data_IF_729251378043
#
_entry.id   IF_729251378043
#
_cell.length_a   1.000
_cell.length_b   1.000
_cell.length_c   1.000
_cell.angle_alpha   90.00
_cell.angle_beta   90.00
_cell.angle_gamma   90.00
#
_symmetry.space_group_name_H-M   'P 1'
#
loop_
_entity.id
_entity.type
_entity.pdbx_description
1 polymer ?
#
# COMPACT_ATOMS: atom_id res chain seq x y z
N UNK A 1 3.54 -8.86 9.92
CA UNK A 1 4.07 -10.27 9.76
C UNK A 1 5.46 -9.64 10.15
N UNK A 2 5.90 -10.57 11.00
CA UNK A 2 7.19 -11.00 11.78
C UNK A 2 8.47 -10.13 10.45
N UNK A 3 9.14 -9.27 11.25
CA UNK A 3 10.88 -9.38 10.03
C UNK A 3 11.49 -9.58 11.20
N UNK A 4 11.63 -10.89 10.17
CA UNK A 4 12.63 -12.07 10.27
C UNK A 4 13.66 -11.65 10.97
N UNK A 5 14.04 -10.44 9.88
CA UNK A 5 15.82 -9.87 9.65
C UNK A 5 15.73 -8.78 11.10
N UNK A 6 14.74 -8.07 11.49
CA UNK A 6 14.96 -7.43 13.00
C UNK A 6 14.78 -8.79 14.34
N UNK A 7 13.88 -9.97 13.90
CA UNK A 7 14.17 -10.73 15.15
C UNK A 7 15.53 -11.15 15.11
N UNK A 8 15.96 -11.55 14.27
CA UNK A 8 17.25 -12.34 14.02
C UNK A 8 18.43 -10.88 14.65
N UNK A 9 18.33 -9.76 14.47
CA UNK A 9 18.83 -8.67 14.78
C UNK A 9 18.97 -8.51 16.35
N UNK A 10 17.47 -8.85 16.96
CA UNK A 10 17.13 -8.51 18.16
C UNK A 10 17.68 -9.75 18.45
N UNK A 11 17.51 -11.00 18.77
CA UNK A 11 18.08 -12.34 18.81
C UNK A 11 20.13 -12.27 19.19
N UNK A 12 20.37 -11.61 18.02
CA UNK A 12 22.11 -11.89 17.81
C UNK A 12 22.92 -10.42 18.44
N UNK A 13 22.05 -9.33 18.92
CA UNK A 13 22.40 -8.26 19.54
C UNK A 13 22.20 -8.55 21.10
N UNK A 14 21.47 -9.46 21.70
CA UNK A 14 21.47 -9.62 22.80
C UNK A 14 22.49 -10.78 23.07
N UNK A 15 22.83 -11.84 22.44
CA UNK A 15 23.71 -12.94 22.57
C UNK A 15 25.02 -11.99 22.24
N UNK A 16 25.87 -11.18 21.15
CA UNK A 16 26.80 -10.76 21.11
C UNK A 16 27.13 -9.62 21.75
N UNK A 17 26.27 -8.74 22.31
CA UNK A 17 26.21 -7.37 23.38
C UNK A 17 26.49 -6.05 22.44
N UNK A 18 25.83 -6.66 21.32
CA UNK A 18 26.71 -5.62 20.10
C UNK A 18 24.76 -4.60 20.05
N UNK A 19 25.11 -3.15 19.68
CA UNK A 19 24.27 -2.38 18.65
C UNK A 19 23.39 -2.95 17.68
N UNK A 20 21.85 -3.33 17.48
CA UNK A 20 20.80 -3.72 16.58
C UNK A 20 21.47 -3.32 14.63
N UNK A 21 21.67 -1.56 15.06
CA UNK A 21 21.90 -1.58 13.78
C UNK A 21 23.69 -2.08 12.90
N UNK A 22 24.32 -2.34 13.86
CA UNK A 22 25.58 -3.15 13.85
C UNK A 22 25.00 -4.54 13.23
N UNK A 23 24.38 -5.15 13.56
CA UNK A 23 24.39 -6.66 13.24
C UNK A 23 23.64 -6.58 12.37
N UNK A 24 22.43 -5.51 11.65
CA UNK A 24 21.89 -5.62 10.51
C UNK A 24 22.28 -5.34 8.96
N UNK A 25 23.54 -4.86 9.57
CA UNK A 25 24.42 -4.80 8.41
C UNK A 25 25.45 -5.34 8.32
N UNK A 26 25.35 -6.79 8.82
CA UNK A 26 26.23 -7.97 8.91
C UNK A 26 25.83 -8.81 8.16
N UNK A 27 24.10 -9.20 8.68
CA UNK A 27 23.31 -10.36 8.05
C UNK A 27 23.15 -10.30 6.64
N UNK A 28 23.14 -11.42 6.16
CA UNK A 28 23.38 -11.12 4.63
C UNK A 28 22.28 -12.68 3.98
N UNK A 29 21.92 -12.04 2.58
CA UNK A 29 20.61 -13.21 2.16
C UNK A 29 21.77 -13.90 1.52
N UNK A 30 21.91 -15.31 1.21
CA UNK A 30 22.70 -16.36 0.66
C UNK A 30 22.27 -16.21 -0.87
N UNK A 31 23.22 -16.71 -2.04
CA UNK A 31 23.09 -16.72 -3.12
C UNK A 31 21.89 -17.77 -3.24
N UNK A 32 22.45 -19.28 -2.76
CA UNK A 32 21.88 -20.52 -2.92
C UNK A 32 20.90 -20.67 -0.75
N UNK A 33 19.37 -21.10 -2.11
CA UNK A 33 19.17 -21.46 -0.96
C UNK A 33 19.11 -22.51 0.39
N UNK A 34 19.91 -23.61 0.01
CA UNK A 34 20.51 -24.81 1.29
C UNK A 34 21.16 -24.13 1.75
N UNK A 35 21.65 -22.57 1.66
CA UNK A 35 22.34 -21.99 2.78
C UNK A 35 21.74 -20.74 3.85
N UNK A 36 20.30 -21.29 3.76
CA UNK A 36 19.63 -20.75 4.88
C UNK A 36 18.69 -18.91 4.05
N UNK A 37 17.50 -18.78 5.10
CA UNK A 37 16.97 -17.54 4.57
C UNK A 37 18.33 -16.46 4.54
N UNK A 38 18.83 -16.39 5.93
CA UNK A 38 19.55 -15.41 6.15
C UNK A 38 20.77 -16.22 6.38
N UNK A 39 22.24 -15.48 6.46
CA UNK A 39 23.94 -15.92 7.09
C UNK A 39 24.05 -14.81 7.46
N UNK A 40 24.52 -15.02 8.34
CA UNK A 40 26.03 -14.52 9.24
C UNK A 40 27.13 -14.29 8.80
N UNK A 41 28.27 -13.68 8.51
CA UNK A 41 29.49 -14.39 7.65
C UNK A 41 29.89 -13.96 9.54
N UNK A 42 30.74 -14.64 10.04
CA UNK A 42 30.84 -14.83 11.30
C UNK A 42 32.59 -13.44 11.22
N UNK A 43 33.43 -14.05 10.23
CA UNK A 43 34.47 -13.45 10.76
C UNK A 43 34.42 -11.45 10.21
N UNK A 44 33.25 -10.91 9.87
CA UNK A 44 33.25 -9.72 10.22
C UNK A 44 32.79 -9.12 11.54
N UNK A 45 32.97 -10.04 12.56
CA UNK A 45 32.79 -10.49 14.29
C UNK A 45 34.45 -10.43 15.12
N UNK A 46 35.24 -10.56 14.19
CA UNK A 46 36.64 -10.63 15.05
C UNK A 46 37.05 -9.79 15.55
N UNK A 47 37.00 -8.67 14.83
CA UNK A 47 37.82 -7.10 15.33
C UNK A 47 36.69 -7.04 17.01
N UNK A 48 35.42 -7.45 17.12
CA UNK A 48 34.18 -7.09 18.30
C UNK A 48 34.67 -8.64 18.96
N UNK A 49 34.66 -9.62 18.24
CA UNK A 49 34.53 -10.87 19.63
C UNK A 49 35.95 -10.90 20.08
N UNK A 50 36.99 -11.15 19.40
CA UNK A 50 38.53 -11.41 19.75
C UNK A 50 38.29 -13.52 19.29
N UNK A 51 37.47 -13.84 18.70
CA UNK A 51 37.54 -15.24 18.24
C UNK A 51 37.32 -15.48 17.45
N UNK A 52 37.96 -16.73 16.69
CA UNK A 52 37.80 -17.12 15.17
C UNK A 52 36.61 -17.16 14.92
N UNK A 53 36.11 -16.93 13.54
CA UNK A 53 35.11 -16.75 12.89
C UNK A 53 34.08 -18.26 13.54
N UNK A 54 34.96 -18.95 12.99
CA UNK A 54 34.49 -20.48 13.34
C UNK A 54 33.80 -21.20 14.56
N UNK A 55 35.22 -20.64 15.84
CA UNK A 55 34.50 -20.56 16.83
C UNK A 55 33.42 -19.92 17.62
N UNK A 56 33.37 -18.32 16.85
CA UNK A 56 31.95 -17.68 17.01
C UNK A 56 30.83 -18.16 16.11
N UNK A 57 30.40 -18.63 15.03
CA UNK A 57 30.04 -19.70 14.49
C UNK A 57 29.28 -20.51 15.22
N UNK A 58 30.09 -21.46 15.80
CA UNK A 58 29.66 -22.76 16.94
C UNK A 58 28.53 -22.35 18.09
N UNK A 59 29.27 -21.00 19.00
CA UNK A 59 29.26 -20.72 20.08
C UNK A 59 28.11 -20.09 19.73
N UNK A 60 27.51 -19.54 18.72
CA UNK A 60 26.45 -18.69 18.63
C UNK A 60 24.97 -19.74 17.96
N UNK A 61 25.50 -20.67 17.11
CA UNK A 61 24.40 -21.97 17.15
C UNK A 61 24.28 -22.44 18.42
N UNK A 62 25.09 -22.44 19.48
CA UNK A 62 24.31 -23.47 20.51
C UNK A 62 23.36 -22.12 21.46
N UNK A 63 23.56 -20.66 21.16
CA UNK A 63 23.28 -19.80 21.91
C UNK A 63 21.75 -19.27 21.49
N UNK A 64 21.41 -19.45 20.18
CA UNK A 64 20.24 -19.41 19.95
C UNK A 64 19.23 -20.20 19.64
N UNK A 65 18.42 -20.23 20.09
CA UNK A 65 16.91 -20.64 20.67
C UNK A 65 15.82 -19.93 19.81
N UNK A 66 15.22 -19.73 19.05
CA UNK A 66 13.96 -19.38 18.79
C UNK A 66 12.98 -19.55 18.10
N UNK A 67 11.72 -19.25 18.38
CA UNK A 67 10.85 -19.77 17.54
C UNK A 67 10.31 -19.36 16.24
N UNK A 68 11.20 -18.63 15.99
CA UNK A 68 10.84 -17.89 14.49
C UNK A 68 12.05 -18.63 13.85
N UNK A 69 13.00 -19.80 13.96
CA UNK A 69 13.68 -20.41 12.88
C UNK A 69 13.77 -21.64 13.50
N UNK A 70 13.10 -22.97 12.02
CA UNK A 70 13.09 -24.02 12.41
C UNK A 70 14.82 -24.45 12.82
N UNK A 71 15.78 -24.04 12.18
CA UNK A 71 17.30 -24.63 12.58
C UNK A 71 18.38 -23.47 12.31
N UNK A 72 19.31 -23.46 12.68
CA UNK A 72 20.54 -22.84 12.72
C UNK A 72 21.21 -23.82 12.43
N UNK A 73 22.36 -23.51 11.13
CA UNK A 73 23.55 -24.37 10.93
C UNK A 73 25.03 -23.23 10.73
N UNK A 74 26.33 -24.21 11.34
CA UNK A 74 27.24 -23.67 11.27
C UNK A 74 28.15 -24.34 10.08
N UNK A 75 28.67 -22.96 9.11
CA UNK A 75 29.42 -24.41 7.92
C UNK A 75 30.41 -22.91 7.83
N UNK A 76 31.81 -23.34 8.30
CA UNK A 76 33.01 -22.94 8.46
C UNK A 76 32.71 -21.75 9.04
N UNK A 77 33.19 -20.23 8.20
CA UNK A 77 32.98 -19.36 9.22
C UNK A 77 31.26 -18.46 8.75
N UNK A 78 30.64 -19.21 8.44
CA UNK A 78 28.90 -18.79 8.41
C UNK A 78 28.36 -19.40 9.36
N UNK A 79 27.12 -18.77 9.84
CA UNK A 79 26.05 -18.68 10.45
C UNK A 79 24.62 -19.19 9.84
N UNK A 80 24.19 -19.88 9.30
CA UNK A 80 22.94 -20.01 8.50
C UNK A 80 21.63 -20.35 9.25
N UNK A 81 20.78 -19.46 8.91
CA UNK A 81 19.42 -19.34 9.97
C UNK A 81 18.19 -19.91 8.88
N UNK A 82 17.86 -20.79 9.07
CA UNK A 82 16.44 -21.41 8.11
C UNK A 82 15.00 -20.94 9.19
N UNK A 83 14.58 -20.49 8.52
CA UNK A 83 12.98 -19.95 8.83
C UNK A 83 12.11 -20.77 9.25
N UNK A 84 11.54 -20.65 10.51
CA UNK A 84 9.99 -21.57 10.66
C UNK A 84 9.04 -21.39 9.62
N UNK A 85 8.74 -22.05 8.58
CA UNK A 85 7.58 -22.03 7.87
C UNK A 85 6.38 -22.15 8.30
N UNK A 86 6.30 -23.14 9.22
CA UNK A 86 5.01 -23.77 10.02
C UNK A 86 4.31 -22.34 10.85
N UNK A 87 5.61 -21.53 11.27
CA UNK A 87 5.32 -20.40 11.75
C UNK A 87 4.79 -19.21 11.14
N UNK A 88 5.15 -19.02 10.10
CA UNK A 88 4.51 -18.24 9.31
C UNK A 88 3.06 -18.16 9.00
N UNK A 89 3.17 -19.11 8.75
CA UNK A 89 1.55 -19.77 8.36
C UNK A 89 0.86 -19.91 9.10
N UNK A 90 1.21 -20.00 10.59
CA UNK A 90 0.40 -19.90 11.88
C UNK A 90 -0.34 -18.42 11.83
N UNK A 91 0.69 -17.43 11.74
CA UNK A 91 0.88 -15.90 12.34
C UNK A 91 -0.20 -15.57 11.17
N UNK A 92 -0.44 -15.87 10.09
CA UNK A 92 -0.93 -15.43 8.94
C UNK A 92 -2.66 -15.90 9.38
N UNK A 93 -2.91 -17.28 9.35
CA UNK A 93 -3.76 -18.00 9.76
C UNK A 93 -4.61 -17.10 11.04
N UNK A 94 -4.11 -16.75 11.62
CA UNK A 94 -4.42 -16.01 13.40
C UNK A 94 -4.83 -14.72 13.52
N UNK A 95 -4.16 -14.08 12.39
CA UNK A 95 -3.88 -12.50 12.09
C UNK A 95 -5.56 -11.88 11.55
N UNK A 96 -5.97 -10.95 12.05
CA UNK A 96 -7.79 -10.65 11.95
C UNK A 96 -6.94 -9.11 11.21
N UNK A 97 -6.76 -8.96 10.14
CA UNK A 97 -6.20 -7.87 9.25
C UNK A 97 -5.05 -7.33 9.81
N UNK A 98 -4.90 -7.50 11.04
CA UNK A 98 -3.87 -6.06 11.55
C UNK A 98 -2.31 -6.54 11.37
N UNK A 99 -1.97 -6.09 10.60
CA UNK A 99 -0.24 -5.72 10.78
C UNK A 99 0.32 -4.66 11.57
N UNK A 100 -0.69 -4.68 12.72
CA UNK A 100 -0.23 -3.47 13.35
C UNK A 100 1.24 -3.77 14.36
N UNK A 101 2.04 -4.77 14.19
CA UNK A 101 3.09 -5.20 15.25
C UNK A 101 3.86 -5.14 14.62
N UNK A 102 4.61 -3.73 14.90
CA UNK A 102 5.91 -3.35 15.66
C UNK A 102 6.77 -2.57 13.84
N UNK A 103 5.78 -2.01 13.37
CA UNK A 103 6.24 -1.21 12.29
C UNK A 103 7.20 0.46 13.23
N UNK A 104 7.29 0.48 14.41
CA UNK A 104 7.26 1.56 15.00
C UNK A 104 7.50 2.59 15.09
N UNK A 105 5.87 2.95 13.99
CA UNK A 105 4.80 3.66 13.73
C UNK A 105 3.87 3.64 14.31
N UNK A 106 3.69 3.50 15.80
CA UNK A 106 2.07 3.24 16.34
C UNK A 106 2.02 4.90 16.84
N UNK A 107 3.44 5.71 16.94
CA UNK A 107 3.11 6.74 17.41
C UNK A 107 2.83 8.22 16.73
N UNK A 108 2.91 7.68 15.54
CA UNK A 108 3.32 8.64 14.31
C UNK A 108 2.19 8.77 13.92
N UNK A 109 1.11 10.14 14.18
CA UNK A 109 -0.06 10.69 13.14
C UNK A 109 0.25 11.08 11.44
N UNK A 110 -0.88 10.80 11.20
CA UNK A 110 -1.00 10.87 9.39
C UNK A 110 -2.27 11.64 9.30
N UNK A 111 -2.21 13.02 8.46
CA UNK A 111 -3.45 13.54 7.59
C UNK A 111 -3.59 12.93 5.90
N UNK A 112 -4.67 12.84 5.85
CA UNK A 112 -4.80 12.45 4.46
C UNK A 112 -5.66 13.48 3.77
N UNK A 113 -5.29 14.39 3.39
CA UNK A 113 -6.34 15.37 2.79
C UNK A 113 -6.95 15.54 1.37
N UNK A 114 -8.01 16.25 0.55
CA UNK A 114 -7.51 16.61 -0.57
C UNK A 114 -7.42 18.12 -0.92
N UNK A 115 -6.52 18.36 -2.12
CA UNK A 115 -5.76 19.49 -1.99
C UNK A 115 -6.51 20.55 -3.35
N UNK A 116 -7.07 21.48 -3.02
CA UNK A 116 -8.02 22.67 -3.82
C UNK A 116 -9.10 21.83 -4.70
N UNK A 117 -9.41 20.98 -4.36
CA UNK A 117 -10.71 20.14 -4.80
C UNK A 117 -11.99 20.61 -4.98
N UNK A 118 -12.39 21.13 -6.20
CA UNK A 118 -14.28 21.40 -5.61
C UNK A 118 -14.71 20.53 -6.13
N UNK A 119 -15.57 19.60 -5.25
CA UNK A 119 -16.58 18.89 -5.24
C UNK A 119 -17.49 18.70 -5.91
N UNK A 120 -17.64 20.10 -6.14
CA UNK A 120 -18.77 20.68 -7.57
C UNK A 120 -19.33 20.44 -8.70
N UNK A 121 -17.54 20.68 -8.58
CA UNK A 121 -16.41 20.29 -10.33
C UNK A 121 -16.50 19.30 -10.90
N UNK A 122 -15.91 18.46 -9.81
CA UNK A 122 -15.51 17.20 -10.58
C UNK A 122 -17.11 16.31 -10.94
N UNK A 123 -16.62 15.20 -12.33
CA UNK A 123 -17.51 14.39 -12.51
C UNK A 123 -17.94 13.21 -11.56
N UNK A 124 -18.91 12.46 -10.74
CA UNK A 124 -19.24 11.74 -10.30
C UNK A 124 -18.07 10.56 -10.65
N UNK A 125 -18.27 10.01 -11.62
CA UNK A 125 -16.66 9.17 -11.59
C UNK A 125 -15.62 9.32 -10.97
N UNK A 126 -15.04 10.60 -11.38
CA UNK A 126 -14.10 11.07 -10.49
C UNK A 126 -13.87 11.22 -8.72
N UNK A 127 -14.94 11.71 -8.79
CA UNK A 127 -15.81 11.97 -7.02
C UNK A 127 -15.58 9.83 -6.55
N UNK A 128 -15.92 9.00 -6.87
CA UNK A 128 -15.54 7.83 -6.81
C UNK A 128 -14.10 7.25 -6.58
N UNK A 129 -12.98 7.53 -7.67
CA UNK A 129 -11.72 7.27 -7.55
C UNK A 129 -11.15 7.93 -6.75
N UNK A 130 -11.39 9.32 -6.22
CA UNK A 130 -10.64 10.54 -5.44
C UNK A 130 -10.96 9.67 -3.92
N UNK A 131 -12.22 9.29 -3.57
CA UNK A 131 -12.72 8.66 -2.64
C UNK A 131 -12.00 7.47 -2.00
N UNK A 132 -12.01 6.72 -3.17
CA UNK A 132 -11.40 5.05 -2.97
C UNK A 132 -10.27 5.33 -2.98
N UNK A 133 -9.64 6.43 -3.12
CA UNK A 133 -7.51 6.44 -3.33
C UNK A 133 -7.78 6.79 -1.90
N UNK A 134 -8.76 7.90 -1.10
CA UNK A 134 -8.06 8.40 -0.39
C UNK A 134 -8.97 6.96 1.25
N UNK A 135 -9.59 6.52 0.70
CA UNK A 135 -10.09 5.52 1.96
C UNK A 135 -8.88 4.30 1.70
N UNK A 136 -8.34 3.92 0.83
CA UNK A 136 -7.39 3.01 0.53
C UNK A 136 -6.11 3.40 1.09
N UNK A 137 -5.73 4.61 0.93
CA UNK A 137 -4.22 5.05 1.70
C UNK A 137 -4.71 4.64 3.33
N UNK A 138 -5.94 5.34 3.36
CA UNK A 138 -6.20 5.34 5.12
C UNK A 138 -5.91 4.06 5.80
N UNK A 139 -6.64 2.78 4.82
CA UNK A 139 -6.61 1.73 5.52
C UNK A 139 -5.58 1.38 5.17
N UNK A 140 -4.28 1.59 4.61
CA UNK A 140 -3.29 0.94 4.52
C UNK A 140 -2.07 1.87 5.08
N UNK A 141 -2.40 3.12 5.73
CA UNK A 141 -1.40 3.99 6.66
C UNK A 141 -2.13 3.11 7.95
N UNK A 142 -3.22 2.69 8.60
CA UNK A 142 -4.06 1.96 9.33
C UNK A 142 -3.04 0.66 9.84
N UNK A 143 -3.60 -0.28 8.46
CA UNK A 143 -2.73 -1.19 8.85
C UNK A 143 -1.09 -1.38 9.06
N UNK A 144 -0.13 -0.08 8.62
CA UNK A 144 0.86 -0.11 8.80
C UNK A 144 1.48 0.96 10.59
N UNK A 145 0.01 0.72 11.17
CA UNK A 145 0.00 1.12 12.41
C UNK A 145 -0.02 2.83 12.81
N UNK A 146 -0.37 3.33 11.57
CA UNK A 146 -0.45 4.87 11.93
C UNK A 146 -1.50 5.31 12.43
N UNK A 147 -1.84 6.28 13.31
CA UNK A 147 -2.61 6.87 13.45
C UNK A 147 -3.18 8.03 12.61
N UNK A 148 -4.53 7.92 11.91
CA UNK A 148 -5.25 8.75 11.22
C UNK A 148 -5.92 10.02 11.49
N UNK A 149 -5.25 11.08 11.58
CA UNK A 149 -5.67 12.39 11.81
C UNK A 149 -6.55 12.41 10.84
N UNK A 150 -8.41 13.13 11.52
CA UNK A 150 -8.81 13.75 10.95
C UNK A 150 -9.23 14.83 11.54
N UNK A 151 -8.22 16.13 11.28
CA UNK A 151 -8.53 17.21 11.36
C UNK A 151 -10.36 17.67 10.86
N UNK A 152 -11.14 18.22 12.33
CA UNK A 152 -12.20 18.19 12.17
C UNK A 152 -12.71 19.54 10.72
N UNK A 153 -13.95 19.15 10.30
CA UNK A 153 -14.08 19.92 8.95
C UNK A 153 -14.30 21.43 9.59
N UNK A 154 -12.79 21.97 9.06
CA UNK A 154 -12.84 23.21 9.04
C UNK A 154 -13.85 24.50 7.98
N UNK A 155 -14.70 23.69 8.04
CA UNK A 155 -15.63 24.75 7.52
C UNK A 155 -16.47 25.78 8.69
N UNK A 156 -15.81 25.73 9.75
CA UNK A 156 -16.10 26.98 10.67
C UNK A 156 -15.02 27.96 10.87
N UNK A 157 -14.01 27.58 9.98
CA UNK A 157 -12.53 28.54 10.14
C UNK A 157 -11.62 29.31 9.35
N UNK A 158 -12.38 29.20 7.83
CA UNK A 158 -12.34 29.76 6.66
C UNK A 158 -13.33 31.08 7.30
N UNK A 159 -12.90 32.10 8.12
CA UNK A 159 -13.66 33.41 7.93
C UNK A 159 -12.65 34.17 7.41
N UNK A 160 -13.18 34.98 6.88
CA UNK A 160 -12.01 36.09 5.65
C UNK A 160 -11.26 36.84 7.11
N UNK A 161 -11.33 36.91 7.88
CA UNK A 161 -10.72 37.37 9.22
C UNK A 161 -9.28 36.30 9.37
N UNK A 162 -9.41 35.46 9.13
CA UNK A 162 -8.15 34.26 9.70
C UNK A 162 -7.76 34.75 8.34
N UNK A 163 -8.28 34.42 7.08
CA UNK A 163 -7.29 34.72 5.93
C UNK A 163 -6.47 35.95 5.90
N UNK A 164 -7.04 37.14 6.36
CA UNK A 164 -6.30 38.52 6.33
C UNK A 164 -5.29 38.28 7.46
N UNK A 165 -5.35 38.11 8.47
CA UNK A 165 -4.28 37.75 9.70
C UNK A 165 -3.21 36.83 9.08
N UNK A 166 -3.44 35.82 8.55
CA UNK A 166 -2.50 35.72 8.16
C UNK A 166 -1.73 36.03 6.89
N UNK A 167 -2.34 36.46 5.86
CA UNK A 167 -1.80 37.51 5.19
C UNK A 167 -0.63 38.23 5.48
N UNK A 168 -1.17 39.31 6.73
CA UNK A 168 -0.48 40.18 6.80
C UNK A 168 0.85 39.71 8.13
N UNK A 169 0.67 38.58 8.26
CA UNK A 169 2.07 37.50 9.13
C UNK A 169 3.02 37.43 8.02
N UNK A 170 2.59 36.94 6.58
CA UNK A 170 3.24 36.81 5.92
C UNK A 170 3.90 38.55 5.23
N UNK A 171 3.24 39.45 5.50
CA UNK A 171 4.16 40.58 5.01
C UNK A 171 4.62 41.28 5.85
N UNK A 172 4.48 40.66 7.06
CA UNK A 172 5.41 41.40 8.33
C UNK A 172 6.72 40.18 8.58
N UNK A 173 6.82 39.35 7.67
CA UNK A 173 7.62 38.57 7.65
C UNK A 173 8.49 38.88 6.17
N UNK A 174 7.94 40.05 5.48
CA UNK A 174 8.94 40.23 4.25
C UNK A 174 8.77 38.88 2.96
N UNK A 175 7.41 38.37 3.16
CA UNK A 175 7.76 37.47 2.38
C UNK A 175 6.75 38.06 0.98
N UNK A 176 6.09 38.56 1.01
CA UNK A 176 5.03 39.17 0.29
C UNK A 176 5.34 40.55 -1.10
N UNK A 177 5.72 40.97 -2.14
CA UNK A 177 5.88 41.76 -3.00
C UNK A 177 5.03 42.06 -3.59
N UNK A 178 4.94 43.35 -3.94
CA UNK A 178 3.87 43.95 -4.81
C UNK A 178 4.39 44.00 -6.40
N UNK A 179 3.91 43.00 -7.85
CA UNK A 179 4.18 43.01 -8.78
C UNK A 179 3.14 43.79 -9.61
N UNK A 180 3.39 44.19 -10.88
CA UNK A 180 2.04 44.15 -11.78
C UNK A 180 0.56 44.23 -11.32
N UNK A 181 0.18 45.06 -10.14
CA UNK A 181 -0.99 45.20 -9.42
C UNK A 181 -1.46 43.86 -8.49
N UNK A 182 -0.05 42.65 -8.14
CA UNK A 182 -0.66 42.06 -7.80
C UNK A 182 0.36 41.45 -6.48
N UNK A 183 -0.33 41.04 -5.20
CA UNK A 183 0.71 40.56 -4.47
C UNK A 183 0.87 39.14 -4.48
N UNK A 184 2.07 39.24 -4.30
CA UNK A 184 2.54 38.19 -4.72
C UNK A 184 3.47 37.43 -3.63
N UNK A 185 4.13 36.13 -3.51
CA UNK A 185 5.36 35.29 -3.22
C UNK A 185 5.75 34.93 -4.44
N UNK A 186 7.23 35.47 -4.10
CA UNK A 186 8.09 35.21 -5.08
C UNK A 186 9.00 33.87 -4.52
N UNK A 187 9.24 32.77 -5.74
CA UNK A 187 9.41 31.70 -5.84
C UNK A 187 10.50 31.23 -6.86
N UNK A 188 11.41 32.49 -7.24
CA UNK A 188 12.04 32.21 -8.44
C UNK A 188 13.79 31.60 -8.22
N UNK A 189 14.03 32.38 -6.64
CA UNK A 189 14.98 31.45 -6.05
C UNK A 189 14.76 30.00 -6.27
N UNK A 190 13.76 28.89 -5.92
CA UNK A 190 13.37 28.27 -6.06
C UNK A 190 13.05 27.01 -7.68
N UNK A 191 13.06 28.24 -8.60
CA UNK A 191 12.73 27.55 -10.02
C UNK A 191 11.36 27.61 -9.90
N UNK A 192 10.62 28.52 -9.24
CA UNK A 192 9.04 28.19 -9.66
C UNK A 192 8.72 29.56 -9.61
N UNK A 193 7.03 29.19 -10.57
CA UNK A 193 6.17 30.71 -10.59
C UNK A 193 6.12 31.43 -9.35
N UNK A 194 5.61 32.85 -8.90
CA UNK A 194 5.08 33.09 -8.18
C UNK A 194 3.55 32.84 -7.57
N UNK A 195 4.03 33.03 -6.56
CA UNK A 195 2.54 32.50 -5.83
C UNK A 195 1.59 33.55 -5.71
N UNK A 196 0.46 34.01 -6.46
CA UNK A 196 -0.49 35.10 -6.15
C UNK A 196 -1.34 35.02 -4.77
N UNK A 197 -1.19 35.96 -4.33
CA UNK A 197 -2.23 36.49 -2.92
C UNK A 197 -3.73 36.77 -3.23
N UNK A 198 -3.29 37.98 -3.91
CA UNK A 198 -4.03 38.83 -4.57
C UNK A 198 -4.00 39.50 -6.00
N UNK A 199 -5.25 39.99 -6.54
CA UNK A 199 -4.49 40.59 -7.52
C UNK A 199 -6.30 42.16 -7.75
N UNK A 200 -4.98 43.14 -8.06
CA UNK A 200 -5.65 44.84 -7.83
C UNK A 200 -6.55 44.46 -6.58
N UNK A 201 -6.05 44.10 -5.32
CA UNK A 201 -6.87 44.63 -3.98
C UNK A 201 -7.83 43.02 -3.94
N UNK A 202 -8.43 42.39 -4.22
CA UNK A 202 -8.26 41.37 -4.57
C UNK A 202 -8.18 40.17 -4.39
N UNK A 203 -8.38 39.32 -3.15
CA UNK A 203 -7.71 37.98 -2.54
C UNK A 203 -8.20 36.80 -3.27
N UNK A 204 -7.49 36.18 -3.23
CA UNK A 204 -7.41 34.74 -4.28
C UNK A 204 -7.92 34.02 -3.43
N UNK A 205 -8.62 33.69 -3.60
CA UNK A 205 -9.87 32.88 -2.13
C UNK A 205 -9.08 30.99 -2.06
N UNK A 206 -8.81 30.86 -3.26
CA UNK A 206 -8.39 29.70 -3.29
C UNK A 206 -6.80 29.74 -2.60
N UNK A 207 -5.98 30.19 -3.03
CA UNK A 207 -4.60 30.28 -2.91
C UNK A 207 -5.02 30.56 -1.19
N UNK A 208 -5.31 31.47 -0.85
CA UNK A 208 -5.50 32.01 0.47
C UNK A 208 -6.23 31.36 1.91
N UNK A 209 -7.02 30.46 0.90
CA UNK A 209 -7.72 29.28 1.67
C UNK A 209 -6.81 27.93 2.06
N UNK A 210 -6.22 27.39 0.67
CA UNK A 210 -5.03 26.88 1.04
C UNK A 210 -4.36 26.97 1.90
N UNK A 211 -3.43 28.07 1.90
CA UNK A 211 -2.29 28.20 2.32
C UNK A 211 -2.66 28.87 4.10
N UNK A 212 -4.04 29.60 4.17
CA UNK A 212 -4.78 29.30 5.60
C UNK A 212 -4.65 28.12 6.09
N UNK A 213 -5.40 26.82 5.83
CA UNK A 213 -5.77 25.99 6.21
C UNK A 213 -3.89 24.56 6.35
N UNK A 214 -3.26 25.22 5.96
CA UNK A 214 -2.07 24.67 5.78
C UNK A 214 -1.04 25.38 6.81
N UNK A 215 -1.47 26.42 7.07
CA UNK A 215 -0.52 26.94 8.08
C UNK A 215 -1.34 27.25 9.47
N UNK A 216 -2.57 26.97 9.55
CA UNK A 216 -3.34 26.43 10.78
C UNK A 216 -2.85 25.28 11.20
N UNK A 217 -3.05 24.03 10.26
CA UNK A 217 -2.87 22.51 10.60
C UNK A 217 -1.78 22.69 11.50
N UNK A 218 -0.65 23.24 10.79
CA UNK A 218 0.51 22.76 11.11
C UNK A 218 1.01 23.81 12.99
N UNK A 219 0.28 24.53 13.26
CA UNK A 219 0.21 25.28 14.14
C UNK A 219 -0.73 24.69 15.39
N UNK A 220 -1.23 23.62 14.99
CA UNK A 220 -2.63 23.12 15.80
C UNK A 220 -2.29 21.55 16.08
N UNK A 221 -1.87 20.90 15.10
CA UNK A 221 -1.21 19.49 15.17
C UNK A 221 0.22 18.92 14.77
N UNK A 222 0.77 18.24 15.61
CA UNK A 222 1.94 17.75 15.56
C UNK A 222 1.86 16.35 14.45
N UNK A 223 1.65 16.71 13.42
CA UNK A 223 1.67 14.93 12.66
C UNK A 223 2.93 15.04 11.98
N UNK A 224 3.46 13.31 12.05
CA UNK A 224 5.00 13.17 11.00
C UNK A 224 4.55 13.26 9.60
N UNK A 225 3.49 13.46 8.86
CA UNK A 225 2.88 13.31 7.43
C UNK A 225 1.31 13.96 7.45
N UNK A 226 1.86 14.58 6.12
CA UNK A 226 0.63 15.50 6.04
C UNK A 226 0.49 14.94 4.21
N UNK A 227 -0.43 14.06 3.59
CA UNK A 227 -0.36 13.79 2.09
C UNK A 227 -1.30 14.26 1.88
N UNK A 228 -1.30 15.07 0.65
CA UNK A 228 -2.99 15.69 -0.10
C UNK A 228 -2.60 14.38 -1.29
N UNK A 229 -3.98 14.12 -1.56
CA UNK A 229 -4.78 13.85 -2.85
C UNK A 229 -4.35 14.94 -3.70
N UNK A 230 -4.04 15.01 -4.58
CA UNK A 230 -3.80 16.15 -5.76
C UNK A 230 -4.36 15.67 -7.30
N UNK A 231 -4.81 16.68 -8.12
CA UNK A 231 -4.78 15.79 -9.34
C UNK A 231 -3.45 16.74 -9.74
N UNK A 232 -2.95 15.77 -11.09
CA UNK A 232 -1.66 15.57 -11.57
C UNK A 232 -0.71 17.49 -11.77
N UNK A 233 -2.41 17.65 -12.34
CA UNK A 233 -2.08 19.78 -12.95
C UNK A 233 -1.76 20.43 -11.81
N UNK A 234 -2.36 20.39 -10.72
CA UNK A 234 -2.18 20.80 -9.25
C UNK A 234 -0.52 20.94 -8.52
N UNK A 235 0.05 19.83 -9.46
CA UNK A 235 1.59 19.42 -9.02
C UNK A 235 2.62 20.44 -8.45
N UNK A 236 2.64 21.75 -9.78
CA UNK A 236 3.05 22.77 -9.59
C UNK A 236 2.77 23.81 -8.11
N UNK A 237 1.40 23.75 -7.75
CA UNK A 237 0.86 24.74 -7.03
C UNK A 237 1.23 24.21 -5.59
N UNK A 238 1.14 23.02 -5.26
CA UNK A 238 1.43 22.30 -4.23
C UNK A 238 2.80 22.53 -3.62
N UNK A 239 3.41 22.09 -5.01
CA UNK A 239 4.85 22.22 -4.65
C UNK A 239 5.24 23.69 -4.04
N UNK A 240 4.44 24.64 -4.72
CA UNK A 240 4.73 26.37 -4.00
C UNK A 240 4.18 26.34 -2.28
N UNK A 241 3.08 25.99 -2.25
CA UNK A 241 2.74 25.98 -1.23
C UNK A 241 3.35 24.94 -0.01
N UNK A 242 4.23 23.98 -0.53
CA UNK A 242 5.09 23.13 0.10
C UNK A 242 6.27 24.23 0.32
N UNK A 243 6.82 25.17 -0.20
CA UNK A 243 7.57 25.75 -0.14
C UNK A 243 7.46 26.79 0.54
N UNK A 244 6.59 27.81 0.28
CA UNK A 244 5.99 28.76 1.23
C UNK A 244 5.70 28.68 2.77
N UNK A 245 5.41 27.19 3.29
CA UNK A 245 5.25 26.90 4.84
C UNK A 245 6.76 26.76 5.01
N UNK A 246 7.63 26.56 4.51
CA UNK A 246 8.70 26.10 4.96
C UNK A 246 9.46 27.67 5.12
N UNK A 247 9.63 28.72 4.06
CA UNK A 247 10.03 29.53 3.97
C UNK A 247 9.68 30.86 4.95
N UNK A 248 8.66 30.18 5.41
CA UNK A 248 7.67 31.13 6.42
C UNK A 248 7.41 30.09 8.03
N UNK A 249 8.28 29.14 8.66
CA UNK A 249 8.56 28.76 8.92
C UNK A 249 7.41 28.31 9.85
N UNK A 250 6.64 27.93 8.87
CA UNK A 250 4.94 27.51 9.09
C UNK A 250 4.95 25.45 9.20
N UNK A 251 5.90 24.82 8.42
CA UNK A 251 6.28 23.49 8.59
C UNK A 251 7.37 23.13 7.69
N UNK A 252 7.98 22.08 7.82
CA UNK A 252 9.05 21.08 7.12
C UNK A 252 8.50 20.57 6.15
N UNK A 253 9.36 21.00 4.84
CA UNK A 253 9.05 19.87 3.46
C UNK A 253 8.95 18.62 3.60
N UNK A 254 9.90 17.74 4.58
CA UNK A 254 9.46 16.54 4.99
C UNK A 254 8.43 15.59 5.20
N UNK A 255 7.86 16.59 5.74
CA UNK A 255 6.01 16.29 6.57
C UNK A 255 5.11 16.09 5.50
N UNK A 256 5.40 17.00 4.15
CA UNK A 256 4.60 16.84 3.49
C UNK A 256 5.07 15.96 2.11
N UNK A 257 3.54 15.02 1.51
CA UNK A 257 3.63 14.12 0.43
C UNK A 257 2.94 14.79 -0.70
N UNK A 258 2.52 14.15 -1.76
CA UNK A 258 1.32 13.76 -2.57
C UNK A 258 0.78 12.77 -2.78
N UNK A 259 -0.49 11.98 -3.18
CA UNK A 259 -0.88 11.47 -4.32
C UNK A 259 -1.18 11.80 -5.05
N UNK A 260 -0.84 11.42 -6.47
CA UNK A 260 -1.23 12.01 -8.20
C UNK A 260 -2.18 11.59 -8.24
N UNK A 261 -3.32 11.75 -8.79
CA UNK A 261 -4.76 11.38 -9.47
C UNK A 261 -4.12 11.42 -10.99
N UNK A 262 -4.31 10.16 -11.46
CA UNK A 262 -4.01 9.99 -12.93
C UNK A 262 -5.70 10.82 -13.78
N UNK A 263 -5.27 11.50 -15.28
CA UNK A 263 -6.52 11.52 -15.41
C UNK A 263 -7.17 10.08 -16.64
N UNK A 264 -8.98 10.29 -15.97
CA UNK A 264 -9.69 8.87 -16.28
C UNK A 264 -9.80 9.17 -17.69
N UNK A 265 -9.72 8.82 -18.69
CA UNK A 265 -10.66 8.80 -20.26
C UNK A 265 -11.01 7.61 -20.32
N UNK A 266 -12.15 7.18 -20.45
CA UNK A 266 -12.90 6.42 -20.89
C UNK A 266 -13.02 5.85 -22.63
N UNK A 267 -12.72 4.71 -22.81
CA UNK A 267 -12.55 4.14 -24.53
C UNK A 267 -13.67 2.90 -24.70
N UNK A 268 -14.70 3.15 -25.64
CA UNK A 268 -15.38 2.09 -26.23
C UNK A 268 -15.06 1.86 -27.38
N UNK A 269 -14.99 0.52 -28.02
CA UNK A 269 -14.33 0.11 -29.33
C UNK A 269 -13.55 1.34 -29.37
N UNK A 270 -12.48 1.43 -29.22
CA UNK A 270 -11.09 2.55 -29.18
C UNK A 270 -11.41 4.24 -29.68
N UNK A 271 -12.74 4.43 -29.08
CA UNK A 271 -13.45 5.61 -29.49
C UNK A 271 -13.56 6.07 -28.20
N UNK A 272 -13.10 7.59 -28.18
CA UNK A 272 -13.17 8.34 -26.73
C UNK A 272 -14.74 8.91 -26.55
N UNK A 273 -15.40 8.43 -25.13
CA UNK A 273 -16.48 8.65 -25.27
C UNK A 273 -16.37 10.47 -24.31
N UNK A 274 -17.64 10.90 -24.40
CA UNK A 274 -17.66 12.18 -24.20
C UNK A 274 -17.40 12.48 -22.53
N UNK A 275 -17.13 12.95 -22.00
CA UNK A 275 -17.75 13.29 -20.37
C UNK A 275 -18.82 13.30 -20.12
N UNK A 276 -19.97 14.24 -20.99
CA UNK A 276 -21.07 14.24 -20.79
C UNK A 276 -22.05 13.18 -21.12
N UNK A 277 -21.52 12.12 -22.04
CA UNK A 277 -22.36 10.71 -21.79
C UNK A 277 -22.43 9.53 -20.86
N UNK A 278 -21.74 10.29 -19.62
CA UNK A 278 -21.54 9.21 -18.32
C UNK A 278 -21.94 10.28 -16.92
N UNK A 279 -22.99 9.83 -17.21
CA UNK A 279 -23.81 10.88 -16.23
C UNK A 279 -23.77 10.74 -14.57
N UNK A 280 -23.46 9.25 -14.35
CA UNK A 280 -23.11 8.89 -13.15
C UNK A 280 -21.98 7.71 -13.10
N UNK A 281 -21.69 6.84 -12.25
CA UNK A 281 -20.98 5.25 -11.95
C UNK A 281 -22.45 4.94 -12.44
N UNK A 282 -23.17 4.65 -11.73
CA UNK A 282 -24.70 3.57 -11.78
C UNK A 282 -24.72 3.33 -13.09
N UNK A 283 -24.82 4.66 -14.27
CA UNK A 283 -24.62 4.52 -15.55
C UNK A 283 -23.77 3.16 -16.22
N UNK A 284 -22.43 3.83 -15.60
CA UNK A 284 -21.22 3.01 -16.10
C UNK A 284 -21.97 1.51 -15.76
N UNK A 285 -22.26 1.38 -14.26
CA UNK A 285 -22.68 -0.35 -13.31
C UNK A 285 -23.20 -1.00 -14.42
N UNK A 286 -24.64 -0.18 -15.16
CA UNK A 286 -25.69 -0.88 -16.06
C UNK A 286 -25.11 -0.80 -16.66
N UNK A 287 -24.14 0.01 -18.02
CA UNK A 287 -24.07 -0.61 -18.88
C UNK A 287 -22.92 -1.78 -19.39
N UNK A 288 -22.06 -1.50 -17.62
CA UNK A 288 -21.27 -2.94 -18.06
C UNK A 288 -21.68 -4.30 -17.32
N UNK A 289 -22.94 -4.22 -16.54
CA UNK A 289 -23.56 -5.46 -16.25
C UNK A 289 -24.11 -5.87 -17.03
N UNK A 290 -25.13 -4.97 -18.32
CA UNK A 290 -25.62 -5.60 -19.33
C UNK A 290 -24.29 -6.52 -20.39
N UNK A 291 -23.40 -5.80 -20.40
CA UNK A 291 -22.55 -6.56 -21.66
C UNK A 291 -21.55 -7.77 -20.85
N UNK A 292 -21.64 -8.24 -19.53
CA UNK A 292 -21.33 -8.86 -18.37
C UNK A 292 -22.61 -10.27 -18.48
N UNK A 293 -23.83 -10.15 -18.72
CA UNK A 293 -25.16 -10.61 -18.73
C UNK A 293 -25.04 -11.45 -19.99
N UNK A 294 -24.26 -10.69 -20.97
CA UNK A 294 -24.50 -11.22 -22.74
C UNK A 294 -23.57 -12.50 -22.56
N UNK A 295 -22.03 -12.34 -22.22
CA UNK A 295 -21.23 -12.94 -22.16
C UNK A 295 -21.52 -14.02 -21.07
N UNK A 296 -22.02 -14.17 -20.07
CA UNK A 296 -22.32 -15.14 -18.86
C UNK A 296 -23.30 -15.97 -18.99
N UNK A 297 -24.27 -15.57 -20.14
CA UNK A 297 -25.29 -16.82 -20.63
C UNK A 297 -24.60 -18.51 -21.47
N UNK A 298 -23.03 -17.99 -21.41
CA UNK A 298 -22.02 -18.99 -21.93
C UNK A 298 -21.75 -20.04 -20.65
N UNK A 299 -21.78 -19.88 -19.18
CA UNK A 299 -21.30 -21.10 -18.01
C UNK A 299 -22.34 -21.15 -17.08
N UNK A 300 -23.68 -20.76 -17.04
CA UNK A 300 -24.56 -21.56 -16.32
C UNK A 300 -24.38 -21.04 -14.83
N UNK A 301 -24.26 -19.82 -14.19
CA UNK A 301 -23.87 -19.39 -12.82
C UNK A 301 -24.91 -18.23 -13.13
N UNK A 302 -26.28 -18.07 -12.65
CA UNK A 302 -27.25 -16.99 -12.54
C UNK A 302 -27.06 -16.37 -11.37
N UNK A 303 -25.62 -14.95 -11.50
CA UNK A 303 -26.44 -14.23 -10.55
C UNK A 303 -26.87 -12.80 -10.35
N UNK A 304 -27.92 -12.98 -9.01
CA UNK A 304 -29.00 -11.71 -9.08
C UNK A 304 -28.33 -10.70 -9.47
N UNK A 305 -28.92 -9.29 -9.82
CA UNK A 305 -28.81 -8.01 -10.61
C UNK A 305 -27.54 -7.70 -9.55
N UNK A 306 -28.12 -7.77 -8.04
CA UNK A 306 -26.85 -6.85 -6.73
C UNK A 306 -25.42 -8.00 -7.12
N UNK A 307 -25.50 -8.84 -7.33
CA UNK A 307 -23.75 -9.08 -7.06
C UNK A 307 -23.30 -9.08 -8.69
N UNK A 308 -23.75 -8.81 -9.73
CA UNK A 308 -23.38 -8.54 -11.13
C UNK A 308 -22.89 -7.11 -10.71
N UNK A 309 -23.76 -6.12 -10.34
CA UNK A 309 -23.34 -5.00 -10.21
C UNK A 309 -22.91 -4.68 -8.94
N UNK A 310 -22.30 -5.23 -8.42
CA UNK A 310 -21.20 -5.31 -7.35
C UNK A 310 -19.43 -5.80 -7.83
N UNK A 311 -19.97 -6.81 -8.71
CA UNK A 311 -18.73 -7.52 -9.71
C UNK A 311 -17.94 -6.47 -10.07
N UNK A 312 -19.14 -5.34 -11.32
CA UNK A 312 -18.72 -4.33 -11.65
C UNK A 312 -18.14 -3.37 -11.29
N UNK A 313 -18.77 -3.09 -10.25
CA UNK A 313 -18.46 -1.90 -9.50
C UNK A 313 -16.26 -2.51 -9.01
N UNK A 314 -16.33 -3.47 -8.26
CA UNK A 314 -15.17 -3.91 -8.05
C UNK A 314 -13.79 -4.27 -9.13
N UNK A 315 -14.68 -4.65 -9.99
CA UNK A 315 -13.18 -4.63 -11.61
C UNK A 315 -12.90 -3.21 -11.78
N UNK A 316 -14.03 -2.02 -11.95
CA UNK A 316 -14.04 -0.67 -12.49
C UNK A 316 -12.70 0.05 -10.97
N UNK A 317 -13.08 -0.42 -10.12
CA UNK A 317 -12.04 -0.23 -8.72
C UNK A 317 -10.79 -1.05 -9.05
N UNK A 318 -10.88 -2.35 -9.26
CA UNK A 318 -9.44 -2.73 -9.04
C UNK A 318 -8.42 -2.13 -10.56
N UNK A 319 -8.69 -2.42 -11.98
CA UNK A 319 -8.31 -1.72 -12.49
C UNK A 319 -7.87 -0.85 -12.39
N UNK A 320 -8.78 1.13 -12.00
CA UNK A 320 -8.24 2.09 -11.48
C UNK A 320 -6.91 1.67 -10.60
N UNK A 321 -7.64 1.23 -9.19
CA UNK A 321 -5.94 0.82 -8.27
C UNK A 321 -4.53 0.74 -9.14
N UNK A 322 -5.20 -0.74 -10.59
CA UNK A 322 -4.20 -1.85 -11.01
C UNK A 322 -3.29 -0.39 -12.14
N UNK A 323 -4.14 1.09 -12.42
CA UNK A 323 -2.87 1.80 -13.43
C UNK A 323 -3.28 3.06 -12.34
N UNK A 324 -3.39 3.35 -10.82
CA UNK A 324 -3.00 4.63 -10.35
C UNK A 324 -1.70 5.33 -10.43
N UNK A 325 -0.87 4.56 -10.64
CA UNK A 325 0.66 5.36 -10.92
C UNK A 325 0.44 5.76 -12.03
N UNK A 326 -0.32 5.81 -12.94
CA UNK A 326 -0.39 6.32 -14.69
C UNK A 326 -0.95 7.89 -14.57
N UNK A 327 -0.31 8.61 -14.97
CA UNK A 327 -0.31 10.47 -15.64
C UNK A 327 -2.11 10.00 -16.35
N UNK A 328 -2.20 8.95 -16.96
CA UNK A 328 -3.09 8.90 -17.60
C UNK A 328 -4.21 7.51 -17.57
N UNK A 329 -5.22 7.31 -17.23
CA UNK A 329 -5.72 6.01 -17.06
C UNK A 329 -6.88 5.59 -17.99
N UNK A 330 -6.80 4.76 -19.27
CA UNK A 330 -7.31 4.17 -19.87
C UNK A 330 -8.31 3.13 -19.50
N UNK A 331 -9.67 3.84 -19.54
CA UNK A 331 -10.83 2.62 -19.06
C UNK A 331 -11.17 2.31 -20.01
N UNK A 332 -10.88 1.22 -21.05
CA UNK A 332 -11.04 0.23 -21.96
C UNK A 332 -12.09 -0.78 -21.44
N UNK A 333 -13.49 -0.51 -21.56
CA UNK A 333 -14.58 -1.54 -21.26
C UNK A 333 -14.12 -2.88 -21.50
N UNK A 334 -13.51 -3.44 -22.68
CA UNK A 334 -13.83 -4.75 -23.06
C UNK A 334 -12.65 -5.53 -22.24
N UNK A 335 -11.26 -4.64 -21.85
CA UNK A 335 -10.46 -5.28 -21.05
C UNK A 335 -10.82 -5.24 -20.06
N UNK A 336 -11.40 -4.81 -18.98
CA UNK A 336 -12.25 -4.87 -17.47
C UNK A 336 -13.05 -5.82 -17.59
N UNK A 337 -13.83 -6.66 -18.22
CA UNK A 337 -14.68 -7.82 -18.44
C UNK A 337 -14.04 -8.77 -18.57
N UNK A 338 -12.80 -8.77 -19.54
CA UNK A 338 -11.91 -9.66 -20.46
C UNK A 338 -11.74 -10.47 -19.72
N UNK A 339 -11.94 -12.40 -19.92
CA UNK A 339 -11.45 -13.48 -19.32
C UNK A 339 -9.95 -13.95 -19.50
N UNK A 340 -9.45 -13.13 -20.70
CA UNK A 340 -7.96 -13.29 -20.85
C UNK A 340 -7.11 -12.22 -19.80
N UNK A 341 -7.54 -11.46 -20.01
CA UNK A 341 -6.50 -10.39 -19.12
C UNK A 341 -6.66 -10.51 -17.67
N UNK A 342 -5.55 -10.39 -16.68
CA UNK A 342 -5.12 -10.50 -15.21
C UNK A 342 -6.18 -8.94 -14.45
N UNK A 343 -7.47 -8.59 -14.74
CA UNK A 343 -8.22 -8.12 -14.06
C UNK A 343 -8.95 -8.69 -12.51
N UNK A 344 -9.88 -7.99 -12.29
CA UNK A 344 -11.06 -8.52 -11.00
C UNK A 344 -12.02 -9.99 -11.19
N UNK A 345 -12.21 -10.00 -12.35
CA UNK A 345 -12.78 -11.42 -12.76
C UNK A 345 -12.13 -12.49 -13.00
N UNK A 346 -10.50 -12.63 -13.23
CA UNK A 346 -9.64 -13.89 -13.12
C UNK A 346 -9.48 -13.41 -11.20
N UNK A 347 -9.24 -12.67 -10.78
CA UNK A 347 -8.90 -12.48 -9.16
C UNK A 347 -10.34 -13.09 -8.64
N UNK A 348 -11.60 -13.10 -8.80
CA UNK A 348 -12.48 -13.37 -8.44
C UNK A 348 -12.64 -14.83 -8.84
N UNK A 349 -12.33 -15.45 -9.77
CA UNK A 349 -12.96 -16.50 -10.07
C UNK A 349 -11.76 -17.20 -9.66
N UNK A 350 -10.67 -17.33 -9.81
CA UNK A 350 -9.37 -17.88 -8.95
C UNK A 350 -9.26 -18.74 -7.47
N UNK A 351 -9.95 -17.42 -6.76
CA UNK A 351 -10.19 -17.06 -5.48
C UNK A 351 -11.05 -17.91 -5.01
N UNK A 352 -12.43 -18.15 -5.76
CA UNK A 352 -13.79 -18.72 -5.48
C UNK A 352 -13.77 -20.03 -5.55
N UNK A 353 -12.74 -20.59 -6.61
CA UNK A 353 -12.00 -21.94 -6.87
C UNK A 353 -11.01 -22.24 -6.08
N UNK A 354 -10.15 -21.43 -5.45
CA UNK A 354 -9.42 -21.51 -4.33
C UNK A 354 -10.11 -21.81 -2.84
N UNK A 355 -10.79 -21.21 -2.54
CA UNK A 355 -12.15 -21.23 -1.58
C UNK A 355 -12.88 -22.12 -1.13
N UNK A 356 -13.36 -22.89 -2.60
CA UNK A 356 -13.97 -24.13 -2.46
C UNK A 356 -13.23 -25.32 -2.29
N UNK A 357 -11.75 -24.87 -2.29
CA UNK A 357 -10.59 -26.27 -1.95
C UNK A 357 -10.57 -26.24 -0.43
N UNK A 358 -10.23 -24.54 0.03
CA UNK A 358 -10.21 -24.87 1.34
C UNK A 358 -11.26 -25.19 2.27
N UNK A 359 -13.03 -25.26 1.97
CA UNK A 359 -14.17 -25.69 2.61
C UNK A 359 -13.56 -27.33 2.85
N UNK A 360 -12.59 -27.81 2.96
CA UNK A 360 -12.78 -29.55 2.73
C UNK A 360 -11.85 -29.56 3.86
N UNK A 361 -11.25 -28.19 4.60
CA UNK A 361 -10.70 -28.58 5.75
C UNK A 361 -11.50 -28.28 7.38
N UNK A 362 -11.52 -28.94 8.32
CA UNK A 362 -12.30 -28.28 9.33
C UNK A 362 -11.67 -27.34 10.00
N UNK A 363 -12.43 -26.32 10.50
CA UNK A 363 -12.00 -25.64 11.64
C UNK A 363 -11.12 -25.50 12.92
N UNK A 364 -10.91 -26.28 13.36
CA UNK A 364 -10.33 -26.78 14.29
C UNK A 364 -9.29 -27.70 14.01
N UNK A 365 -8.67 -28.15 12.79
CA UNK A 365 -7.45 -28.95 12.20
C UNK A 365 -6.33 -28.41 12.66
N UNK A 366 -5.24 -28.94 13.53
CA UNK A 366 -3.95 -28.52 13.77
C UNK A 366 -3.07 -28.19 12.34
N UNK A 367 -2.55 -27.03 12.42
CA UNK A 367 -1.59 -26.41 11.52
C UNK A 367 -0.52 -27.67 10.99
N UNK A 368 -0.33 -28.61 10.01
CA UNK A 368 0.95 -29.51 9.94
C UNK A 368 1.84 -28.97 9.67
N UNK A 369 3.07 -29.98 9.74
CA UNK A 369 4.19 -29.16 9.84
C UNK A 369 4.87 -28.97 8.35
N UNK A 370 4.96 -27.54 8.22
CA UNK A 370 5.45 -27.16 7.11
C UNK A 370 7.11 -27.48 6.33
N UNK A 371 7.55 -27.68 7.28
CA UNK A 371 8.95 -27.89 7.17
C UNK A 371 9.48 -28.91 6.59
N UNK A 372 8.18 -29.59 6.07
CA UNK A 372 9.20 -30.79 4.92
C UNK A 372 9.53 -30.33 3.60
N UNK A 373 10.06 -30.91 2.85
CA UNK A 373 10.75 -30.54 1.72
C UNK A 373 9.19 -30.15 0.39
N UNK A 374 9.78 -29.07 0.32
CA UNK A 374 8.66 -28.39 -0.18
C UNK A 374 9.04 -27.93 -1.50
N UNK A 375 8.21 -28.50 -2.70
CA UNK A 375 8.41 -28.19 -4.27
C UNK A 375 8.70 -26.53 -4.52
N UNK A 376 8.55 -26.64 -5.68
CA UNK A 376 9.45 -25.02 -6.10
C UNK A 376 8.54 -23.76 -5.91
N UNK A 377 6.87 -23.89 -6.44
CA UNK A 377 5.99 -23.35 -6.29
C UNK A 377 5.32 -23.33 -4.83
N UNK A 378 5.29 -24.08 -3.76
CA UNK A 378 5.57 -23.49 -2.22
C UNK A 378 6.52 -22.66 -1.95
N UNK A 379 7.62 -22.82 -2.22
CA UNK A 379 8.79 -22.45 -1.48
C UNK A 379 8.44 -20.90 -2.13
N UNK A 380 7.87 -20.98 -3.42
CA UNK A 380 7.58 -19.42 -4.08
C UNK A 380 6.50 -19.14 -3.26
N UNK A 381 5.53 -19.41 -3.12
CA UNK A 381 4.21 -18.95 -2.33
C UNK A 381 4.70 -18.22 -0.67
N UNK A 382 5.22 -19.47 -0.47
CA UNK A 382 6.21 -18.69 0.94
C UNK A 382 6.69 -17.72 1.25
N UNK A 383 7.35 -17.19 0.28
CA UNK A 383 8.29 -16.05 0.24
C UNK A 383 7.54 -14.65 -0.64
N UNK A 384 6.20 -14.98 -1.09
CA UNK A 384 5.24 -13.94 -1.38
C UNK A 384 4.85 -13.51 -0.39
N UNK A 385 4.29 -14.65 0.72
CA UNK A 385 3.63 -14.52 1.80
C UNK A 385 4.16 -13.66 2.81
N UNK A 386 5.58 -14.05 2.40
CA UNK A 386 6.86 -13.43 3.28
C UNK A 386 7.13 -11.69 2.75
N UNK A 387 6.98 -11.23 1.85
CA UNK A 387 7.19 -10.36 1.59
C UNK A 387 6.53 -9.34 1.43
N UNK A 388 5.26 -10.08 1.85
CA UNK A 388 3.66 -8.79 1.95
C UNK A 388 4.13 -7.44 3.06
N UNK A 389 4.07 -7.45 4.31
CA UNK A 389 4.77 -6.10 5.12
C UNK A 389 5.39 -5.27 4.39
N UNK A 390 6.46 -5.73 3.59
CA UNK A 390 7.41 -4.96 2.33
C UNK A 390 6.62 -4.32 1.67
N UNK A 391 5.91 -4.92 0.65
CA UNK A 391 4.72 -4.60 0.33
C UNK A 391 3.83 -3.50 0.32
N UNK A 392 3.49 -3.54 2.01
CA UNK A 392 2.42 -2.67 2.15
C UNK A 392 3.31 -1.38 2.66
N UNK A 393 5.04 -1.56 2.88
CA UNK A 393 5.61 -0.60 3.49
C UNK A 393 6.10 0.45 1.81
N UNK A 394 6.51 -0.12 1.19
CA UNK A 394 6.38 0.40 -0.54
C UNK A 394 5.18 1.16 -0.89
N UNK A 395 4.21 0.87 -0.56
CA UNK A 395 2.80 1.47 -0.88
C UNK A 395 2.71 2.56 0.33
N UNK A 396 3.12 2.50 0.96
CA UNK A 396 3.21 3.66 1.77
C UNK A 396 4.69 4.83 1.72
N UNK A 397 5.36 4.06 1.05
CA UNK A 397 6.58 5.01 0.83
C UNK A 397 6.35 5.62 -0.43
N UNK A 398 5.83 4.62 -0.89
CA UNK A 398 5.75 5.48 -2.49
C UNK A 398 4.74 5.83 -3.14
N UNK A 399 3.58 6.17 -2.06
CA UNK A 399 2.21 6.29 -1.81
C UNK A 399 1.84 6.09 -3.64
N UNK A 400 2.14 4.79 -3.82
CA UNK A 400 1.39 3.38 -4.95
C UNK A 400 0.49 2.45 -4.32
N UNK A 401 -0.43 2.42 -4.90
CA UNK A 401 -1.98 1.20 -4.61
C UNK A 401 -1.62 0.49 -5.62
N UNK A 402 -1.32 0.86 -6.65
CA UNK A 402 -0.87 -0.30 -8.00
C UNK A 402 0.30 -1.30 -7.52
N UNK A 403 0.74 -1.32 -6.72
CA UNK A 403 1.70 -2.30 -5.72
C UNK A 403 0.98 -3.12 -5.01
N UNK A 404 -0.39 -2.87 -4.45
CA UNK A 404 -1.14 -3.80 -3.94
C UNK A 404 -1.83 -5.17 -5.00
N UNK A 405 -2.41 -4.00 -5.82
CA UNK A 405 -2.87 -5.11 -7.42
C UNK A 405 -2.23 -5.60 -7.62
N UNK A 406 -1.32 -5.76 -8.35
CA UNK A 406 -0.13 -6.12 -8.91
C UNK A 406 0.58 -7.38 -7.92
N UNK A 407 0.55 -7.26 -6.40
CA UNK A 407 0.73 -8.37 -5.45
C UNK A 407 -0.38 -9.58 -5.70
N UNK A 408 -1.56 -8.72 -5.42
CA UNK A 408 -2.86 -9.79 -5.59
C UNK A 408 -2.71 -10.44 -7.04
N UNK A 409 -2.04 -10.13 -8.04
CA UNK A 409 -2.13 -11.16 -9.38
C UNK A 409 -0.87 -11.96 -9.26
N UNK A 410 -0.27 -11.72 -8.37
CA UNK A 410 1.31 -12.40 -8.15
C UNK A 410 1.14 -13.58 -7.41
N UNK A 411 0.37 -13.05 -6.24
CA UNK A 411 -0.08 -14.34 -5.47
C UNK A 411 -1.42 -15.08 -6.03
N UNK A 412 -1.94 -14.84 -7.16
CA UNK A 412 -3.22 -15.88 -7.47
C UNK A 412 -2.49 -16.46 -8.42
N UNK A 413 -1.79 -15.93 -9.30
CA UNK A 413 -1.11 -16.66 -10.30
C UNK A 413 -0.24 -18.38 -9.65
N UNK A 414 0.60 -18.05 -8.64
CA UNK A 414 1.39 -18.64 -8.16
C UNK A 414 0.23 -20.12 -7.28
N UNK A 415 -0.53 -19.38 -6.54
CA UNK A 415 -1.45 -20.09 -6.13
C UNK A 415 -2.24 -21.26 -7.37
N UNK A 416 -2.61 -20.84 -8.27
CA UNK A 416 -3.42 -21.30 -9.44
C UNK A 416 -2.12 -22.08 -9.77
N UNK A 417 -0.55 -22.36 -10.13
CA UNK A 417 0.22 -22.85 -10.58
C UNK A 417 0.30 -24.20 -9.12
N UNK A 418 0.24 -24.12 -8.14
CA UNK A 418 0.14 -24.90 -7.13
C UNK A 418 -1.33 -25.42 -7.11
N UNK A 419 -2.31 -24.92 -7.65
CA UNK A 419 -3.54 -25.73 -7.63
C UNK A 419 -3.85 -26.66 -9.07
N UNK A 420 -3.24 -26.45 -10.33
CA UNK A 420 -2.97 -27.04 -11.38
C UNK A 420 -1.97 -28.44 -10.88
N UNK A 421 -1.30 -27.92 -9.97
CA UNK A 421 -0.05 -29.31 -9.82
C UNK A 421 -0.77 -30.57 -8.86
N UNK A 422 -2.37 -29.75 -8.22
CA UNK A 422 -2.79 -30.94 -7.17
C UNK A 422 -3.75 -31.86 -8.24
N UNK A 423 -3.55 -33.33 -8.28
CA UNK A 423 -4.59 -34.03 -8.97
C UNK A 423 -5.97 -34.23 -7.84
N UNK A 424 -7.03 -34.17 -8.08
CA UNK A 424 -8.52 -34.19 -7.20
C UNK A 424 -8.30 -35.37 -6.57
N UNK A 425 -7.87 -36.08 -6.60
CA UNK A 425 -7.22 -37.08 -5.19
C UNK A 425 -6.49 -36.81 -3.96
N UNK A 426 -5.34 -36.50 -4.49
CA UNK A 426 -4.50 -35.98 -3.90
C UNK A 426 -5.20 -34.89 -2.69
N UNK A 427 -5.78 -33.53 -3.04
CA UNK A 427 -6.55 -32.43 -2.29
C UNK A 427 -7.09 -32.83 -1.67
N UNK A 428 -7.79 -34.20 -1.10
CA UNK A 428 -8.67 -34.75 0.85
C UNK A 428 -7.29 -35.25 1.17
N UNK A 429 -5.94 -35.55 1.05
CA UNK A 429 -4.50 -36.37 1.24
C UNK A 429 -3.77 -35.20 2.02
N UNK A 430 -3.83 -34.45 1.05
CA UNK A 430 -2.36 -33.13 1.25
C UNK A 430 -2.79 -32.19 2.09
N UNK A 431 -2.99 -31.93 3.09
CA UNK A 431 -3.35 -31.12 4.41
C UNK A 431 -2.21 -29.79 4.32
N UNK A 432 -1.47 -29.84 3.89
CA UNK A 432 -0.04 -29.21 4.05
C UNK A 432 -0.10 -28.04 2.53
N UNK A 433 -0.67 -28.73 1.74
CA UNK A 433 -0.82 -27.86 0.65
C UNK A 433 -2.12 -26.85 0.83
N UNK A 434 -3.31 -27.26 1.32
CA UNK A 434 -4.44 -26.65 1.45
C UNK A 434 -4.38 -25.93 2.28
N UNK A 435 -3.34 -25.85 3.72
CA UNK A 435 -2.80 -24.95 4.38
C UNK A 435 -2.16 -23.72 3.97
N UNK A 436 -1.60 -24.07 3.11
CA UNK A 436 -0.95 -22.67 2.45
C UNK A 436 -1.73 -22.42 1.13
N UNK A 437 -2.71 -22.92 0.79
CA UNK A 437 -3.73 -21.99 -0.35
C UNK A 437 -4.46 -21.52 0.88
N UNK A 438 -5.11 -21.78 1.73
CA UNK A 438 -5.33 -20.93 2.51
C UNK A 438 -5.11 -19.60 3.14
N UNK A 439 -3.94 -19.82 3.91
CA UNK A 439 -3.07 -18.45 3.76
C UNK A 439 -2.97 -17.60 2.68
N UNK A 440 -2.91 -17.81 1.14
CA UNK A 440 -2.90 -16.92 0.25
C UNK A 440 -4.11 -16.44 0.21
N UNK A 441 -5.28 -17.43 0.33
CA UNK A 441 -6.85 -16.59 0.05
C UNK A 441 -7.11 -16.22 1.34
N UNK A 442 -6.47 -15.78 2.20
CA UNK A 442 -6.87 -14.72 3.05
C UNK A 442 -5.87 -13.47 3.11
N UNK A 443 -4.23 -13.46 2.31
CA UNK A 443 -4.14 -12.98 2.07
C UNK A 443 -4.44 -11.82 1.02
N UNK A 444 -5.02 -12.46 -0.03
CA UNK A 444 -6.00 -12.10 -0.79
C UNK A 444 -7.29 -10.96 -0.83
N UNK A 445 -7.78 -11.59 0.19
CA UNK A 445 -9.34 -11.13 1.29
C UNK A 445 -8.59 -9.58 1.93
N UNK A 446 -7.04 -10.15 2.94
CA UNK A 446 -7.08 -8.78 3.48
C UNK A 446 -6.62 -7.42 2.77
N UNK A 447 -5.89 -8.19 1.56
CA UNK A 447 -5.25 -7.07 0.84
C UNK A 447 -6.47 -6.22 -0.40
N UNK A 448 -7.17 -7.05 -1.08
CA UNK A 448 -8.75 -6.37 -1.48
C UNK A 448 -9.47 -5.78 -0.72
N UNK A 449 -9.52 -5.63 0.95
CA UNK A 449 -10.29 -4.92 1.99
C UNK A 449 -9.48 -3.89 1.93
N UNK A 450 -8.33 -3.62 1.58
CA UNK A 450 -7.10 -2.15 1.69
C UNK A 450 -7.45 -1.53 1.15
N UNK A 451 -7.70 -2.25 -0.78
CA UNK A 451 -8.01 -1.40 -1.55
C UNK A 451 -9.65 -1.19 -1.91
N UNK A 452 -10.63 -1.21 -0.84
CA UNK A 452 -11.79 -0.55 -0.33
C UNK A 452 -12.96 -2.03 -1.65
N UNK A 453 -12.38 -3.01 -1.58
CA UNK A 453 -12.69 -4.17 -2.27
C UNK A 453 -13.24 -5.45 -1.78
N UNK A 454 -14.87 -5.77 -1.00
CA UNK A 454 -14.96 -6.97 -0.31
C UNK A 454 -15.65 -7.77 -1.14
N UNK A 455 -14.65 -8.97 -0.43
CA UNK A 455 -14.96 -10.27 -1.48
C UNK A 455 -16.79 -11.10 -1.24
N UNK A 456 -17.06 -11.06 -2.41
CA UNK A 456 -18.63 -11.28 -1.78
C UNK A 456 -18.35 -13.40 -1.00
#
# INVERSE_FOLDING_TARGET
MIDYKKKLVKELSKNLKLEEDIIENLIEVPKEAYMGDFTLPCFKLVDKIEKSPIIIARELKEQINSIYFERTESVGAYLNFFIDKTYIIKEILKSNYIYKKNSGEESKSVVIEYYGINMDKISAIERVFLEISMQSLKRVFENQGYKIEYPNNMNEENNEENIKNIIEDFKAKNLVTYENGCEVILLDKYNMPPYIISNEGKINTINATILNKATRYNRKYSYHKNIYIINSSQYTHFKQLVKILEVSGYGNTKNYSCYKLGIVKILENNIFIRKDEFLSLDSLIEKFSAKILNYHNINGILYDSNTINKIVRDSIVFYYINNSNKKTILFELDKIISYKEKNYIYVLNSYNRLKLLCGYLNENEEICNLNKKLLNEESKLIKILEDFPSVLNKCTVNLDLSILSRYIIELINVLNDIYKALNREELKLNKEKVVLIKSGCKIIKNTLDLIGIELL
#
